data_IF_547396252389
#
_entry.id   IF_547396252389
#
_cell.length_a   1.000
_cell.length_b   1.000
_cell.length_c   1.000
_cell.angle_alpha   90.00
_cell.angle_beta   90.00
_cell.angle_gamma   90.00
#
_symmetry.space_group_name_H-M   'P 1'
#
loop_
_entity.id
_entity.type
_entity.pdbx_description
1 polymer ?
#
# COMPACT_ATOMS: atom_id res chain seq x y z
N UNK A 1 -21.05 5.58 8.30
CA UNK A 1 -20.68 4.61 6.36
C UNK A 1 -19.28 3.95 7.00
N UNK A 2 -19.30 3.02 6.81
CA UNK A 2 -17.79 2.03 6.88
C UNK A 2 -17.46 1.57 5.88
N UNK A 3 -16.07 2.24 5.68
CA UNK A 3 -15.20 1.26 4.22
C UNK A 3 -14.32 0.97 4.27
N UNK A 4 -14.17 -0.29 2.90
CA UNK A 4 -13.29 -1.10 3.19
C UNK A 4 -12.10 -0.69 2.41
N UNK A 5 -10.93 -0.70 2.72
CA UNK A 5 -10.05 -0.74 1.80
C UNK A 5 -9.04 -2.06 1.39
N UNK A 6 -8.65 -2.42 -0.27
CA UNK A 6 -8.19 -3.86 -0.39
C UNK A 6 -6.72 -2.88 -0.48
N UNK A 7 -5.76 -3.78 0.29
CA UNK A 7 -4.33 -3.05 -0.09
C UNK A 7 -4.18 -2.36 0.30
N UNK A 8 -2.80 -2.37 1.60
CA UNK A 8 -1.93 -1.42 1.93
C UNK A 8 -0.72 -0.91 1.20
N UNK A 9 -0.79 -0.58 -0.13
CA UNK A 9 0.32 0.23 -0.83
C UNK A 9 0.00 1.56 -0.72
N UNK A 10 0.61 2.02 -2.12
CA UNK A 10 0.69 3.53 -2.25
C UNK A 10 -0.60 4.02 -2.47
N UNK A 11 -1.89 3.64 -3.14
CA UNK A 11 -2.79 4.02 -2.98
C UNK A 11 -3.71 4.12 -1.97
N UNK A 12 -3.65 2.91 -1.19
CA UNK A 12 -4.33 2.26 0.24
C UNK A 12 -4.46 3.16 1.05
N UNK A 13 -2.65 3.28 1.77
CA UNK A 13 -2.38 3.99 2.90
C UNK A 13 -3.26 5.48 2.89
N UNK A 14 -3.00 6.23 1.54
CA UNK A 14 -3.79 7.27 1.49
C UNK A 14 -5.40 7.45 2.07
N UNK A 15 -5.57 6.44 1.28
CA UNK A 15 -7.10 6.05 1.44
C UNK A 15 -7.45 6.17 2.54
N UNK A 16 -6.91 5.06 3.21
CA UNK A 16 -7.29 5.06 4.74
C UNK A 16 -7.09 6.52 5.32
N UNK A 17 -6.05 7.26 5.57
CA UNK A 17 -5.74 8.56 6.49
C UNK A 17 -7.26 9.34 5.87
N UNK A 18 -7.80 9.43 4.51
CA UNK A 18 -8.18 10.66 3.98
C UNK A 18 -9.83 9.97 5.02
N UNK A 19 -10.11 8.48 4.65
CA UNK A 19 -11.33 8.23 5.52
C UNK A 19 -11.35 8.47 6.87
N UNK A 20 -9.94 8.35 7.48
CA UNK A 20 -9.95 8.94 9.15
C UNK A 20 -9.72 10.47 9.50
N UNK A 21 -9.52 11.44 8.42
CA UNK A 21 -9.82 12.63 8.28
C UNK A 21 -11.14 13.36 8.47
N UNK A 22 -11.80 12.37 7.80
CA UNK A 22 -13.00 12.66 7.37
C UNK A 22 -14.37 11.72 8.78
N UNK A 23 -13.46 11.12 10.26
CA UNK A 23 -13.81 10.58 10.91
C UNK A 23 -15.01 9.14 10.05
N UNK A 24 -14.85 8.11 8.90
CA UNK A 24 -14.99 7.81 8.71
C UNK A 24 -14.26 6.13 8.89
N UNK A 25 -15.08 5.46 9.60
CA UNK A 25 -14.83 3.87 10.04
C UNK A 25 -14.06 2.95 8.90
N UNK A 26 -13.05 2.64 9.19
CA UNK A 26 -12.30 1.92 8.10
C UNK A 26 -11.67 0.42 8.36
N UNK A 27 -11.93 0.03 7.21
CA UNK A 27 -11.30 -1.62 7.86
C UNK A 27 -10.43 -1.47 6.58
N UNK A 28 -9.00 -2.19 6.76
CA UNK A 28 -7.78 -2.37 5.59
C UNK A 28 -7.32 -3.54 5.45
N UNK A 29 -7.79 -4.52 4.20
CA UNK A 29 -7.37 -5.79 4.21
C UNK A 29 -5.95 -5.73 2.99
N UNK A 30 -5.37 -6.50 4.00
CA UNK A 30 -3.58 -6.42 2.72
C UNK A 30 -3.66 -8.17 2.92
N UNK A 31 -3.14 -8.32 1.86
CA UNK A 31 -2.56 -9.70 1.44
C UNK A 31 -1.38 -10.52 2.18
N UNK A 32 -0.18 -9.35 2.17
CA UNK A 32 0.82 -9.39 2.28
C UNK A 32 1.06 -9.44 4.32
N UNK A 33 2.15 -9.54 5.00
CA UNK A 33 2.50 -9.14 6.27
C UNK A 33 3.08 -7.69 6.52
N UNK A 34 2.86 -6.98 5.35
CA UNK A 34 3.95 -5.93 5.46
C UNK A 34 2.98 -4.83 4.69
N UNK A 35 3.09 -3.66 4.89
CA UNK A 35 2.60 -2.76 4.04
C UNK A 35 3.36 -2.07 3.09
N UNK A 36 3.01 -1.25 2.15
CA UNK A 36 4.26 -0.82 0.85
C UNK A 36 3.80 -0.94 -0.39
N UNK A 37 2.93 -1.93 -0.39
CA UNK A 37 2.81 -3.07 -1.79
C UNK A 37 3.78 -3.15 -2.55
N UNK A 38 4.05 -2.09 -3.87
CA UNK A 38 4.80 -2.25 -4.96
C UNK A 38 6.30 -1.91 -4.15
N UNK A 39 6.17 -1.27 -3.26
CA UNK A 39 7.49 -0.28 -2.48
C UNK A 39 8.14 -1.82 -1.52
N UNK A 40 7.25 -2.28 -1.36
CA UNK A 40 8.05 -3.00 -0.12
C UNK A 40 8.76 -4.48 -0.87
N UNK A 41 10.31 -4.53 -1.33
CA UNK A 41 10.93 -4.89 -1.55
C UNK A 41 11.40 -6.73 -1.35
N UNK A 42 10.86 -7.78 -1.97
CA UNK A 42 10.89 -8.81 -0.90
C UNK A 42 11.37 -10.21 -1.97
N UNK A 43 12.87 -9.78 -1.87
CA UNK A 43 13.87 -10.84 -2.85
C UNK A 43 13.50 -12.34 -3.14
N UNK A 44 13.16 -12.77 -1.57
CA UNK A 44 12.69 -14.07 -1.25
C UNK A 44 11.55 -14.99 -1.11
N UNK A 45 10.70 -13.76 -2.07
CA UNK A 45 8.69 -13.70 -1.75
C UNK A 45 8.56 -14.17 -3.49
N UNK A 46 8.62 -15.13 -4.26
CA UNK A 46 8.20 -15.42 -5.32
C UNK A 46 6.46 -15.62 -5.52
N UNK A 47 6.00 -15.76 -4.46
CA UNK A 47 4.56 -16.03 -4.73
C UNK A 47 3.92 -14.89 -3.99
N UNK A 48 4.06 -13.47 -3.96
CA UNK A 48 3.35 -12.84 -2.94
C UNK A 48 3.45 -11.08 -3.52
N UNK A 49 2.97 -11.53 -4.89
CA UNK A 49 2.72 -10.01 -5.33
C UNK A 49 4.16 -9.64 -6.15
N UNK A 50 3.76 -8.86 -7.00
CA UNK A 50 5.21 -7.76 -7.55
C UNK A 50 5.43 -6.86 -6.73
N UNK A 51 6.85 -6.84 -6.74
CA UNK A 51 7.91 -5.61 -5.87
C UNK A 51 8.64 -4.95 -7.43
N UNK A 52 8.88 -4.03 -6.42
CA UNK A 52 10.23 -2.98 -7.75
C UNK A 52 11.44 -3.51 -7.29
N UNK A 53 12.45 -3.41 -8.15
CA UNK A 53 13.88 -3.48 -7.50
C UNK A 53 14.24 -2.88 -6.41
N UNK A 54 15.02 -3.75 -5.96
CA UNK A 54 15.50 -2.78 -4.42
C UNK A 54 15.92 -1.58 -4.36
N UNK A 55 17.02 -1.03 -5.93
CA UNK A 55 17.50 0.59 -5.97
C UNK A 55 16.60 0.61 -7.35
N UNK A 56 15.10 1.29 -6.75
CA UNK A 56 14.25 1.55 -8.04
C UNK A 56 14.49 3.61 -7.88
N UNK A 57 14.81 4.26 -8.24
CA UNK A 57 14.83 5.69 -8.80
C UNK A 57 13.73 6.11 -9.47
N UNK A 58 12.16 6.55 -8.81
CA UNK A 58 11.56 7.70 -9.09
C UNK A 58 11.80 9.12 -9.34
N UNK A 59 12.13 9.66 -10.93
CA UNK A 59 12.60 10.77 -10.73
C UNK A 59 11.25 11.79 -10.93
N UNK A 60 10.91 12.56 -10.58
CA UNK A 60 10.32 13.84 -10.68
C UNK A 60 10.80 14.48 -11.16
N UNK A 61 9.91 15.55 -12.19
CA UNK A 61 10.67 16.72 -12.75
C UNK A 61 9.19 18.10 -12.40
N UNK A 62 9.55 18.67 -11.40
CA UNK A 62 8.73 20.03 -10.66
C UNK A 62 9.06 20.90 -11.69
#
# INVERSE_FOLDING_TARGET
>A
MRVCVIGAGVSGLPSIKACLEQNIEVDCFEKTSSIGGLWNYRPNEDNVGANVMASTVVRFNF
#
